data_IF_423215637190
#
_entry.id   IF_423215637190
#
_cell.length_a   1.000
_cell.length_b   1.000
_cell.length_c   1.000
_cell.angle_alpha   90.00
_cell.angle_beta   90.00
_cell.angle_gamma   90.00
#
_symmetry.space_group_name_H-M   'P 1'
#
loop_
_entity.id
_entity.type
_entity.pdbx_description
1 polymer ?
#
# COMPACT_ATOMS: atom_id res chain seq x y z
N UNK A 1 5.12 -5.29 -13.38
CA UNK A 1 5.44 -5.86 -11.81
C UNK A 1 4.79 -5.09 -11.51
N UNK A 2 5.11 -5.02 -9.82
CA UNK A 2 4.00 -3.95 -9.27
C UNK A 2 4.94 -4.05 -7.72
N UNK A 3 4.61 -3.08 -7.18
CA UNK A 3 5.15 -2.66 -5.76
C UNK A 3 4.01 -3.03 -4.95
N UNK A 4 4.25 -3.67 -4.04
CA UNK A 4 3.60 -4.45 -2.60
C UNK A 4 3.46 -3.76 -1.35
N UNK A 5 2.63 -3.15 -0.76
CA UNK A 5 3.01 -3.05 0.40
C UNK A 5 2.43 -3.95 1.37
N UNK A 6 3.63 -4.20 2.26
CA UNK A 6 3.63 -5.41 2.95
C UNK A 6 3.07 -4.79 4.62
N UNK A 7 2.84 -6.69 5.44
CA UNK A 7 2.76 -6.14 6.85
C UNK A 7 2.88 -4.98 7.61
N UNK A 8 4.70 -4.46 7.61
CA UNK A 8 5.14 -3.52 8.58
C UNK A 8 3.83 -1.75 8.66
N UNK A 9 3.45 -1.61 7.17
CA UNK A 9 2.25 -0.73 7.07
C UNK A 9 1.38 -0.92 8.40
N UNK A 10 1.00 -2.23 8.80
CA UNK A 10 -0.45 -2.41 9.30
C UNK A 10 -0.25 -1.53 10.82
N UNK A 11 -1.12 -0.66 11.17
CA UNK A 11 -1.48 0.07 12.12
C UNK A 11 -0.66 1.38 12.37
N UNK A 12 0.27 1.65 11.22
CA UNK A 12 1.18 2.96 11.00
C UNK A 12 0.54 3.55 9.65
N UNK A 13 0.22 3.29 8.36
CA UNK A 13 -1.01 4.00 7.68
C UNK A 13 -0.38 5.58 7.45
N UNK A 14 1.01 6.00 7.41
CA UNK A 14 1.31 7.26 7.62
C UNK A 14 1.05 8.38 6.32
N UNK A 15 0.80 7.73 4.90
CA UNK A 15 0.39 8.31 3.23
C UNK A 15 1.46 8.78 3.08
N UNK A 16 2.37 9.08 3.51
CA UNK A 16 3.77 9.61 2.59
C UNK A 16 3.25 8.93 1.33
N UNK A 17 3.37 7.56 1.20
CA UNK A 17 3.80 7.19 0.23
C UNK A 17 2.86 7.71 -1.44
N UNK A 18 1.49 8.01 -0.75
CA UNK A 18 0.74 8.58 -1.63
C UNK A 18 0.95 9.76 -2.54
N UNK A 19 1.90 11.18 -2.00
CA UNK A 19 2.02 11.89 -2.16
C UNK A 19 2.72 11.70 -3.14
N UNK A 20 3.83 11.07 -3.12
CA UNK A 20 5.18 10.45 -4.21
C UNK A 20 4.19 9.75 -6.01
N UNK A 21 3.35 9.06 -5.53
CA UNK A 21 2.64 8.09 -6.77
C UNK A 21 2.31 9.13 -7.76
N UNK A 22 3.21 8.53 -8.74
CA UNK A 22 2.50 9.52 -10.13
C UNK A 22 1.52 9.25 -10.99
N UNK A 23 0.41 8.30 -10.57
CA UNK A 23 -0.37 7.88 -10.98
C UNK A 23 -1.85 7.55 -9.82
N UNK A 24 -1.51 8.08 -8.89
CA UNK A 24 -2.28 8.12 -7.51
C UNK A 24 -2.99 6.60 -7.81
N UNK A 25 -2.43 5.17 -7.64
CA UNK A 25 -2.64 4.17 -7.34
C UNK A 25 -2.62 3.32 -5.49
N UNK A 26 -2.01 4.04 -4.80
CA UNK A 26 -2.32 3.79 -3.73
C UNK A 26 -3.31 4.45 -2.62
N UNK A 27 -4.31 3.08 -2.24
CA UNK A 27 -5.86 3.44 -1.75
C UNK A 27 -6.22 2.52 -0.11
N UNK A 28 -7.16 2.61 0.04
CA UNK A 28 -7.48 2.07 1.66
C UNK A 28 -6.95 2.65 2.65
N UNK A 29 -7.17 2.89 3.89
CA UNK A 29 -7.28 1.21 4.07
C UNK A 29 -8.50 0.58 4.07
N UNK A 30 -9.43 1.40 4.04
CA UNK A 30 -11.49 0.95 4.11
C UNK A 30 -11.67 1.16 2.57
N UNK A 31 -11.55 2.25 2.23
CA UNK A 31 -11.62 3.05 0.73
C UNK A 31 -10.87 2.67 -0.46
N UNK A 32 -11.54 1.71 -1.54
CA UNK A 32 -9.91 1.32 -2.98
C UNK A 32 -10.10 2.91 -3.63
N UNK A 33 -10.59 3.78 -2.96
CA UNK A 33 -10.37 5.29 -3.97
C UNK A 33 -10.08 6.45 -3.52
N UNK A 34 -10.29 5.89 -2.09
CA UNK A 34 -9.92 7.14 -1.11
C UNK A 34 -8.41 7.74 -1.12
N UNK A 35 -7.71 7.02 -1.53
CA UNK A 35 -5.99 7.56 -1.40
C UNK A 35 -5.51 8.07 -0.11
N UNK A 36 -5.79 6.93 1.03
CA UNK A 36 -5.41 6.99 2.33
C UNK A 36 -5.92 8.58 3.12
N UNK A 37 -6.96 9.24 2.28
CA UNK A 37 -7.71 10.21 3.44
C UNK A 37 -8.16 9.67 4.68
N UNK A 38 -8.66 9.10 5.00
CA UNK A 38 -9.10 8.60 6.04
C UNK A 38 -7.96 7.88 7.22
N UNK A 39 -7.17 7.92 6.44
CA UNK A 39 -5.95 7.55 7.69
C UNK A 39 -5.03 8.61 8.16
N UNK A 40 -5.72 9.94 7.39
CA UNK A 40 -5.13 11.32 8.01
C UNK A 40 -6.09 11.89 8.61
N UNK A 41 -7.29 11.30 9.25
CA UNK A 41 -8.33 11.71 10.24
C UNK A 41 -7.63 11.54 11.45
N UNK A 42 -7.87 12.35 12.34
CA UNK A 42 -7.10 12.48 14.06
C UNK A 42 -8.16 11.63 14.68
N UNK A 43 -9.32 11.04 14.18
CA UNK A 43 -9.93 10.12 14.97
C UNK A 43 -9.82 8.96 14.42
N UNK A 44 -9.10 8.40 13.20
CA UNK A 44 -9.06 7.48 12.59
C UNK A 44 -8.19 6.09 12.96
N UNK A 45 -8.68 5.14 13.57
CA UNK A 45 -8.06 4.15 13.91
C UNK A 45 -7.89 3.20 13.12
N UNK A 46 -6.47 2.94 12.74
CA UNK A 46 -5.76 2.09 11.70
C UNK A 46 -5.17 0.87 12.13
N UNK A 47 -5.65 0.57 13.58
CA UNK A 47 -5.41 -0.88 14.12
C UNK A 47 -5.67 -2.16 13.91
N UNK A 48 -5.06 -2.79 13.25
CA UNK A 48 -4.84 -3.97 12.17
C UNK A 48 -5.23 -3.26 10.60
N UNK A 49 -4.99 -2.11 10.34
CA UNK A 49 -5.38 -1.97 8.99
C UNK A 49 -3.95 -1.33 8.38
N UNK A 50 -4.07 -1.56 6.83
CA UNK A 50 -2.98 -1.04 6.23
C UNK A 50 -2.83 -0.39 4.57
N UNK A 51 -2.35 0.02 4.17
CA UNK A 51 -2.89 1.08 2.86
C UNK A 51 -2.58 -0.03 2.06
N UNK A 52 -3.07 -0.24 0.47
CA UNK A 52 -3.17 -0.96 -0.62
C UNK A 52 -2.29 -0.34 -1.86
N UNK A 53 -1.09 -0.81 -2.71
CA UNK A 53 -1.35 -0.32 -3.99
C UNK A 53 -2.19 -0.92 -5.15
N UNK A 54 -2.57 -0.51 -6.02
CA UNK A 54 -3.21 -1.17 -6.92
C UNK A 54 -2.62 -1.85 -7.78
N UNK A 55 -2.02 -3.33 -8.10
CA UNK A 55 -0.82 -3.83 -9.44
C UNK A 55 -1.51 -3.49 -10.48
N UNK A 56 -3.07 -3.34 -11.27
CA UNK A 56 -2.88 -3.22 -12.18
C UNK A 56 -2.61 -1.50 -12.83
N UNK A 57 -2.73 -0.61 -11.91
CA UNK A 57 -2.52 0.87 -12.30
C UNK A 57 -0.82 0.99 -12.07
N UNK A 58 -0.09 0.31 -10.95
CA UNK A 58 1.20 0.81 -10.47
C UNK A 58 1.64 0.55 -12.07
N UNK A 59 3.35 1.38 -12.45
CA UNK A 59 4.12 1.27 -13.08
C UNK A 59 5.44 1.26 -12.73
N UNK A 60 5.86 0.98 -11.80
CA UNK A 60 7.40 0.17 -11.31
C UNK A 60 7.75 1.67 -11.48
N UNK A 61 7.39 2.44 -10.70
CA UNK A 61 8.36 3.68 -10.66
C UNK A 61 9.59 3.44 -9.61
N UNK A 62 9.17 3.11 -8.45
CA UNK A 62 9.70 3.07 -7.25
C UNK A 62 9.59 3.95 -6.52
N UNK A 63 9.29 5.26 -6.56
CA UNK A 63 9.23 6.79 -6.12
C UNK A 63 8.35 5.99 -4.52
N UNK A 64 7.14 5.11 -4.39
CA UNK A 64 7.03 5.24 -2.77
C UNK A 64 7.67 4.16 -1.89
N UNK A 65 8.95 3.50 -2.47
CA UNK A 65 9.69 2.90 -1.53
C UNK A 65 10.51 3.73 -0.68
N UNK A 66 11.14 5.00 -1.00
CA UNK A 66 12.22 5.07 -0.09
C UNK A 66 11.54 6.54 1.11
N UNK A 67 10.04 6.42 0.73
CA UNK A 67 9.00 7.61 1.25
C UNK A 67 8.56 6.71 2.41
N UNK A 68 8.23 5.38 2.35
CA UNK A 68 7.79 4.72 3.46
C UNK A 68 8.50 4.79 4.97
N UNK A 69 8.09 5.12 5.95
CA UNK A 69 9.09 5.38 7.31
C UNK A 69 9.31 3.97 7.47
N UNK A 70 8.19 3.23 7.26
CA UNK A 70 8.54 2.10 8.45
C UNK A 70 9.39 0.75 7.19
N UNK A 71 9.36 1.20 6.19
CA UNK A 71 10.25 -0.06 5.40
C UNK A 71 9.15 -0.70 4.68
N UNK A 72 8.02 -0.31 4.47
CA UNK A 72 6.76 -1.86 4.34
C UNK A 72 6.41 -1.96 2.58
N UNK A 73 7.46 -1.15 1.47
CA UNK A 73 6.93 -1.05 0.46
C UNK A 73 7.86 -1.63 -0.41
N UNK A 74 7.81 -2.64 -1.16
CA UNK A 74 8.87 -4.04 -1.84
C UNK A 74 8.47 -4.17 -3.28
N UNK A 75 9.45 -4.33 -4.17
CA UNK A 75 8.76 -4.96 -5.42
C UNK A 75 7.72 -6.06 -5.26
N UNK A 76 7.09 -6.75 -6.40
CA UNK A 76 6.59 -7.55 -5.78
C UNK A 76 7.60 -8.96 -5.73
N UNK A 77 8.66 -8.99 -6.42
CA UNK A 77 9.90 -10.16 -6.55
C UNK A 77 10.28 -10.09 -5.58
N UNK A 78 10.62 -8.62 -4.51
CA UNK A 78 11.25 -8.78 -3.74
C UNK A 78 10.80 -8.47 -2.25
N UNK A 79 9.30 -8.79 -2.23
CA UNK A 79 8.48 -9.11 -1.12
C UNK A 79 9.38 -10.31 -0.26
N UNK A 80 9.74 -10.29 0.65
CA UNK A 80 10.03 -11.32 2.08
C UNK A 80 9.49 -12.24 2.06
N UNK A 81 9.86 -13.53 2.21
CA UNK A 81 8.69 -14.95 2.40
C UNK A 81 8.01 -14.62 3.32
N UNK A 82 7.87 -13.93 4.60
CA UNK A 82 7.29 -13.62 5.41
C UNK A 82 6.40 -12.99 5.58
N UNK A 83 6.04 -11.94 4.11
CA UNK A 83 5.16 -11.14 3.46
C UNK A 83 4.65 -11.41 2.73
N UNK A 84 4.34 -12.40 1.84
CA UNK A 84 4.47 -12.75 0.81
C UNK A 84 2.14 -12.77 0.79
N UNK A 85 2.11 -13.04 2.03
CA UNK A 85 0.66 -12.74 1.81
C UNK A 85 0.01 -11.77 1.85
N UNK A 86 0.76 -10.79 1.83
CA UNK A 86 0.32 -9.15 1.52
C UNK A 86 0.26 -8.47 0.00
N UNK A 87 0.93 -9.80 -1.13
CA UNK A 87 1.22 -9.79 -1.73
C UNK A 87 -0.49 -9.86 -2.64
N UNK A 88 -1.25 -10.87 -2.17
CA UNK A 88 -2.80 -11.30 -2.60
C UNK A 88 -3.97 -9.92 -1.78
N UNK A 89 -3.26 -9.85 -0.78
CA UNK A 89 -4.43 -8.91 -0.06
C UNK A 89 -4.45 -7.61 -1.33
N UNK A 90 -2.79 -7.19 -1.35
CA UNK A 90 -2.73 -6.01 -2.45
C UNK A 90 -3.97 -5.89 -3.53
N UNK A 91 -3.79 -7.49 -4.42
CA UNK A 91 -5.05 -7.63 -5.31
C UNK A 91 -6.08 -7.68 -5.01
N UNK A 92 -6.54 -8.69 -3.70
CA UNK A 92 -8.13 -8.17 -3.18
C UNK A 92 -8.61 -7.34 -2.94
N UNK A 93 -8.12 -7.05 -2.55
CA UNK A 93 -8.45 -5.35 -2.03
C UNK A 93 -9.02 -4.30 -3.19
N UNK A 94 -8.40 -4.69 -4.69
CA UNK A 94 -9.20 -4.10 -5.64
C UNK A 94 -10.18 -4.90 -6.52
N UNK A 95 -10.35 -6.12 -6.02
CA UNK A 95 -11.15 -7.21 -6.58
C UNK A 95 -10.34 -8.16 -8.10
N UNK A 96 -8.89 -8.30 -7.63
CA UNK A 96 -7.69 -8.60 -9.23
C UNK A 96 -7.49 -9.81 -8.52
N UNK A 97 -7.28 -10.39 -9.69
CA UNK A 97 -6.47 -11.79 -9.75
C UNK A 97 -4.95 -11.69 -9.90
N UNK A 98 -4.06 -12.57 -9.03
CA UNK A 98 -2.30 -12.19 -9.36
C UNK A 98 -2.53 -12.97 -10.48
#
# INVERSE_FOLDING_TARGET
MTYIIADPCVGTCDTACVEVCPVDCIHGPDDPEGSGEEAKDSGYDATNKQLYINPEECIDCGACEPECPVDAIYDEDEVPDEYENSIDKNYSFFGQER
#
